data_IF_264251219146
#
_entry.id   IF_264251219146
#
_cell.length_a   1.000
_cell.length_b   1.000
_cell.length_c   1.000
_cell.angle_alpha   90.00
_cell.angle_beta   90.00
_cell.angle_gamma   90.00
#
_symmetry.space_group_name_H-M   'P 1'
#
loop_
_entity.id
_entity.type
_entity.pdbx_description
1 polymer ?
#
# COMPACT_ATOMS: atom_id res chain seq x y z
N UNK A 1 0.61 -57.42 17.11
CA UNK A 1 0.83 -57.89 18.61
C UNK A 1 0.41 -56.11 19.78
N UNK A 2 -1.10 -56.31 20.07
CA UNK A 2 -1.33 -55.47 20.44
C UNK A 2 -0.62 -54.97 21.96
N UNK A 3 -0.28 -53.74 22.33
CA UNK A 3 -0.42 -53.61 23.89
C UNK A 3 -0.87 -52.12 23.83
N UNK A 4 -1.93 -51.13 23.81
CA UNK A 4 -2.22 -50.09 24.46
C UNK A 4 -2.60 -50.31 26.14
N UNK A 5 -2.72 -48.87 26.72
CA UNK A 5 -2.32 -47.52 27.13
C UNK A 5 -2.55 -47.43 28.75
N UNK A 6 -2.13 -46.23 28.74
CA UNK A 6 -2.07 -45.84 30.32
C UNK A 6 -2.67 -43.96 30.51
N UNK A 7 -3.87 -43.91 30.90
CA UNK A 7 -4.34 -42.41 31.50
C UNK A 7 -3.31 -42.37 32.90
N UNK A 8 -3.78 -40.91 33.34
CA UNK A 8 -3.78 -40.43 34.57
C UNK A 8 -4.25 -39.74 34.63
N UNK A 9 -5.19 -39.24 34.99
CA UNK A 9 -6.14 -38.06 35.42
C UNK A 9 -5.78 -37.27 36.83
N UNK A 10 -5.73 -36.22 37.09
CA UNK A 10 -6.26 -35.88 38.39
C UNK A 10 -6.64 -34.10 38.16
N UNK A 11 -8.08 -34.49 38.83
CA UNK A 11 -9.25 -33.24 39.55
C UNK A 11 -8.57 -32.78 40.59
N UNK A 12 -8.78 -31.04 40.42
CA UNK A 12 -8.93 -30.75 41.19
C UNK A 12 -9.95 -29.42 41.24
N UNK A 13 -11.22 -29.46 41.77
CA UNK A 13 -12.17 -28.55 42.11
C UNK A 13 -11.89 -27.55 43.65
N UNK A 14 -12.23 -26.65 43.32
CA UNK A 14 -12.66 -25.18 44.18
C UNK A 14 -13.55 -24.36 43.68
N UNK A 15 -14.72 -23.66 44.51
CA UNK A 15 -16.07 -22.90 44.31
C UNK A 15 -15.71 -21.63 43.72
N UNK A 16 -16.60 -21.17 42.75
CA UNK A 16 -16.91 -19.74 42.39
C UNK A 16 -17.84 -19.15 43.99
N UNK A 17 -17.61 -18.06 44.02
CA UNK A 17 -18.74 -17.17 45.03
C UNK A 17 -18.98 -16.23 43.91
N UNK A 18 -20.24 -15.98 44.04
CA UNK A 18 -20.93 -15.07 43.28
C UNK A 18 -20.93 -13.86 44.54
N UNK A 19 -20.25 -12.54 42.98
CA UNK A 19 -20.82 -11.04 43.97
C UNK A 19 -21.78 -10.79 42.90
N UNK A 20 -22.68 -10.26 43.25
CA UNK A 20 -23.93 -9.53 42.69
C UNK A 20 -23.55 -8.37 42.83
N UNK A 21 -23.23 -7.61 41.88
CA UNK A 21 -23.02 -5.81 41.52
C UNK A 21 -24.14 -5.42 40.49
N UNK A 22 -25.03 -4.89 41.10
CA UNK A 22 -25.93 -4.05 40.45
C UNK A 22 -25.62 -3.32 38.73
N UNK A 23 -25.66 -3.76 37.81
CA UNK A 23 -26.03 -2.60 36.67
C UNK A 23 -26.60 -1.64 37.02
N UNK A 24 -26.01 -0.61 36.83
CA UNK A 24 -26.41 1.16 36.57
C UNK A 24 -26.44 0.90 35.04
N UNK A 25 -27.49 0.72 34.34
CA UNK A 25 -27.50 1.33 32.69
C UNK A 25 -27.40 3.23 32.75
N UNK A 26 -26.29 3.68 32.29
CA UNK A 26 -26.15 4.38 31.97
C UNK A 26 -26.19 4.71 30.30
N UNK A 27 -27.05 5.24 30.15
CA UNK A 27 -27.44 5.51 28.67
C UNK A 27 -26.08 6.69 28.32
N UNK A 28 -25.21 6.56 27.77
CA UNK A 28 -24.29 7.67 27.67
C UNK A 28 -24.89 7.82 26.10
N UNK A 29 -25.31 8.97 26.32
CA UNK A 29 -25.57 9.74 24.32
C UNK A 29 -24.15 9.39 24.10
N UNK A 30 -23.41 9.00 23.10
CA UNK A 30 -22.45 9.11 22.25
C UNK A 30 -22.18 10.35 21.77
N UNK A 31 -21.31 12.00 22.21
CA UNK A 31 -21.32 12.24 20.83
C UNK A 31 -20.07 11.90 20.01
N UNK A 32 -20.64 12.67 18.61
CA UNK A 32 -19.72 12.46 17.39
C UNK A 32 -18.11 12.41 18.03
N UNK A 33 -17.68 10.94 18.04
CA UNK A 33 -15.79 11.09 18.39
C UNK A 33 -15.70 11.39 17.03
N UNK A 34 -14.66 12.71 17.29
CA UNK A 34 -14.09 13.01 16.43
C UNK A 34 -12.27 12.03 16.38
N UNK A 35 -11.80 11.56 15.17
CA UNK A 35 -11.24 10.84 14.89
C UNK A 35 -9.93 11.50 15.39
N UNK A 36 -9.14 10.96 16.04
CA UNK A 36 -7.72 11.80 16.20
C UNK A 36 -6.99 12.02 15.33
N UNK A 37 -6.07 12.92 15.15
CA UNK A 37 -5.39 13.79 14.33
C UNK A 37 -4.59 12.64 13.63
N UNK A 38 -4.34 11.84 13.78
CA UNK A 38 -3.30 11.03 13.21
C UNK A 38 -4.51 9.64 11.88
N UNK A 39 -5.86 10.27 11.93
CA UNK A 39 -6.47 9.34 11.09
C UNK A 39 -6.34 10.70 9.69
N UNK A 40 -5.75 11.57 9.56
CA UNK A 40 -6.26 12.69 8.86
C UNK A 40 -4.95 12.80 8.04
N UNK A 41 -3.54 12.24 8.17
CA UNK A 41 -2.42 11.80 7.69
C UNK A 41 -3.07 11.29 6.42
N UNK A 42 -2.15 12.28 5.31
CA UNK A 42 -2.62 11.63 3.78
C UNK A 42 -3.83 11.63 3.17
N UNK A 43 -4.41 12.68 4.61
CA UNK A 43 -6.08 12.84 4.05
C UNK A 43 -5.98 13.84 2.82
N UNK A 44 -7.21 14.58 1.74
CA UNK A 44 -7.28 15.44 1.08
C UNK A 44 -7.31 16.60 2.32
N UNK A 45 -6.84 18.10 1.11
CA UNK A 45 -7.65 18.96 2.47
C UNK A 45 -8.75 18.96 2.41
N UNK A 46 -9.54 19.11 1.48
CA UNK A 46 -11.37 18.99 1.87
C UNK A 46 -11.77 18.16 3.04
N UNK A 47 -11.35 16.63 3.76
CA UNK A 47 -11.94 16.56 4.28
C UNK A 47 -12.30 17.36 5.98
N UNK A 48 -11.15 18.02 5.93
CA UNK A 48 -11.76 18.67 7.05
C UNK A 48 -12.79 19.72 6.81
N UNK A 49 -13.87 19.59 5.89
CA UNK A 49 -15.03 19.99 6.08
C UNK A 49 -16.36 19.73 6.66
N UNK A 50 -17.03 20.31 7.23
CA UNK A 50 -18.00 19.78 7.69
C UNK A 50 -19.35 19.12 6.77
N UNK A 51 -19.77 17.97 7.39
CA UNK A 51 -21.18 17.69 6.67
C UNK A 51 -22.38 18.60 6.69
N UNK A 52 -22.93 19.04 5.81
CA UNK A 52 -24.15 20.15 5.81
C UNK A 52 -25.47 19.01 6.16
N UNK A 53 -25.50 18.03 6.05
CA UNK A 53 -26.63 16.88 6.70
C UNK A 53 -26.19 15.46 6.80
N UNK A 54 -25.98 14.98 7.66
CA UNK A 54 -26.15 13.27 8.05
C UNK A 54 -27.20 12.92 7.90
N UNK A 55 -26.96 11.81 7.13
CA UNK A 55 -28.63 10.51 6.91
C UNK A 55 -27.96 9.31 7.10
N UNK A 56 -29.03 8.54 8.08
CA UNK A 56 -28.47 7.26 8.50
C UNK A 56 -29.41 6.68 7.50
N UNK A 57 -28.98 5.39 7.20
CA UNK A 57 -29.16 4.61 6.05
C UNK A 57 -29.14 3.31 6.47
N UNK A 58 -30.15 2.15 6.91
CA UNK A 58 -29.91 0.65 7.33
C UNK A 58 -30.77 -0.48 6.20
N UNK A 59 -32.06 0.40 5.15
CA UNK A 59 -32.51 -0.61 4.12
C UNK A 59 -31.92 -1.59 3.49
N UNK A 60 -31.80 -2.48 3.63
CA UNK A 60 -30.64 -3.55 3.37
C UNK A 60 -31.52 -4.46 1.80
N UNK A 61 -32.92 -3.74 1.55
CA UNK A 61 -33.44 -4.44 0.00
C UNK A 61 -32.14 -4.36 -0.52
N UNK A 62 -32.41 -5.50 -1.74
CA UNK A 62 -31.37 -4.93 -3.14
C UNK A 62 -32.23 -3.91 -4.11
N UNK A 63 -30.66 -3.04 -4.16
CA UNK A 63 -31.18 -1.95 -5.09
C UNK A 63 -31.15 -0.90 -4.03
N UNK A 64 -31.62 -0.63 -2.85
CA UNK A 64 -31.75 0.51 -2.18
C UNK A 64 -30.85 1.35 -1.55
N UNK A 65 -29.64 0.64 -1.66
CA UNK A 65 -28.26 1.53 -1.34
C UNK A 65 -27.80 2.34 -2.42
N UNK A 66 -27.86 1.86 -3.88
CA UNK A 66 -27.50 2.92 -5.11
C UNK A 66 -28.53 3.97 -5.29
N UNK A 67 -29.76 3.40 -4.55
CA UNK A 67 -30.55 4.83 -4.86
C UNK A 67 -30.90 5.75 -3.94
N UNK A 68 -29.97 5.52 -2.78
CA UNK A 68 -29.89 6.25 -1.87
C UNK A 68 -29.17 7.03 -1.83
N UNK A 69 -28.03 6.62 -2.33
CA UNK A 69 -26.60 6.77 -3.11
C UNK A 69 -26.89 8.31 -3.97
N UNK A 70 -27.43 7.50 -5.11
CA UNK A 70 -28.19 8.48 -6.22
C UNK A 70 -28.97 9.76 -5.86
N UNK A 71 -29.57 10.19 -4.79
CA UNK A 71 -30.47 11.31 -4.24
C UNK A 71 -29.49 11.92 -3.76
N UNK A 72 -28.10 12.04 -3.12
CA UNK A 72 -27.11 12.41 -2.37
C UNK A 72 -27.11 14.09 -3.08
N UNK A 73 -26.52 15.08 -2.48
CA UNK A 73 -26.61 16.35 -2.84
C UNK A 73 -25.39 16.52 -2.17
N UNK A 74 -24.74 18.04 -2.75
CA UNK A 74 -23.35 18.25 -2.20
C UNK A 74 -23.55 18.46 -0.82
N UNK A 75 -22.32 18.16 0.12
CA UNK A 75 -22.37 18.45 1.73
C UNK A 75 -23.11 16.98 2.58
N UNK A 76 -23.86 16.08 1.93
CA UNK A 76 -24.72 15.27 2.70
C UNK A 76 -23.31 13.78 2.79
N UNK A 77 -23.60 13.66 3.85
CA UNK A 77 -23.05 12.44 4.28
C UNK A 77 -23.94 11.11 4.79
N UNK A 78 -23.87 10.48 4.26
CA UNK A 78 -24.87 8.87 3.97
C UNK A 78 -23.97 7.90 5.55
N UNK A 79 -24.35 7.82 6.39
CA UNK A 79 -23.87 6.82 7.95
C UNK A 79 -24.65 5.32 7.52
N UNK A 80 -24.30 4.38 7.07
CA UNK A 80 -24.23 3.18 6.97
C UNK A 80 -24.59 2.50 8.20
N UNK A 81 -26.08 2.06 8.29
CA UNK A 81 -25.65 0.90 9.52
C UNK A 81 -25.17 -0.58 9.16
N UNK A 82 -24.60 -1.22 10.02
CA UNK A 82 -24.62 -2.66 9.92
C UNK A 82 -25.32 -3.53 8.83
N UNK A 83 -24.47 -4.30 8.12
CA UNK A 83 -25.79 -5.26 7.28
C UNK A 83 -24.89 -5.39 5.72
N UNK A 84 -25.46 -6.61 5.46
CA UNK A 84 -25.13 -6.85 3.61
C UNK A 84 -26.05 -6.47 3.08
N UNK A 85 -25.18 -5.21 2.16
CA UNK A 85 -25.99 -4.54 0.54
C UNK A 85 -25.30 -5.42 -0.46
N UNK A 86 -26.55 -6.39 -1.15
CA UNK A 86 -26.09 -7.01 -2.20
C UNK A 86 -26.81 -5.92 -3.40
N UNK A 87 -25.46 -6.08 -4.21
CA UNK A 87 -26.06 -5.47 -5.79
C UNK A 87 -26.60 -6.82 -6.73
N UNK A 88 -27.45 -6.76 -6.89
CA UNK A 88 -27.90 -7.27 -8.90
C UNK A 88 -27.47 -6.63 -9.55
N UNK A 89 -27.84 -5.43 -9.95
CA UNK A 89 -27.53 -4.63 -10.85
C UNK A 89 -26.05 -4.04 -10.75
N UNK A 90 -25.97 -3.51 -12.20
CA UNK A 90 -24.58 -2.53 -11.80
C UNK A 90 -24.77 -1.79 -11.44
N UNK A 91 -24.00 -1.22 -10.53
CA UNK A 91 -24.02 -0.18 -9.29
C UNK A 91 -22.94 1.15 -9.76
N UNK A 92 -23.38 1.77 -10.19
CA UNK A 92 -22.52 3.10 -10.76
C UNK A 92 -22.54 4.50 -9.63
N UNK A 93 -21.95 4.95 -8.77
CA UNK A 93 -21.68 6.36 -8.34
C UNK A 93 -21.58 7.22 -9.15
N UNK A 94 -22.48 7.99 -8.91
CA UNK A 94 -22.35 9.45 -10.22
C UNK A 94 -22.31 10.44 -9.30
N UNK A 95 -22.45 10.74 -8.19
CA UNK A 95 -22.54 11.89 -7.31
C UNK A 95 -21.55 12.63 -7.19
N UNK A 96 -20.95 14.02 -7.04
CA UNK A 96 -20.05 14.53 -6.73
C UNK A 96 -20.78 16.03 -5.72
N UNK A 97 -19.38 16.47 -4.89
CA UNK A 97 -19.63 17.47 -3.91
C UNK A 97 -18.66 18.56 -4.32
N UNK A 98 -18.42 19.35 -3.85
CA UNK A 98 -17.60 20.05 -3.86
C UNK A 98 -16.45 20.35 -2.69
N UNK A 99 -15.30 20.95 -2.85
CA UNK A 99 -14.15 21.19 -1.56
C UNK A 99 -14.86 21.60 -0.63
N UNK A 100 -15.87 22.96 -0.22
CA UNK A 100 -16.59 22.96 0.62
C UNK A 100 -17.70 22.15 1.04
N UNK A 101 -18.05 21.46 0.12
CA UNK A 101 -19.37 20.51 0.61
C UNK A 101 -19.40 18.82 0.04
N UNK A 102 -18.08 18.43 0.28
CA UNK A 102 -17.86 16.82 -0.22
C UNK A 102 -18.84 16.17 -0.03
N UNK A 103 -19.40 14.95 -0.60
CA UNK A 103 -20.10 13.44 -0.33
C UNK A 103 -19.76 12.81 0.42
N UNK A 104 -19.90 12.38 1.54
CA UNK A 104 -19.70 10.99 2.67
C UNK A 104 -20.14 9.81 1.94
N UNK A 105 -19.57 8.86 2.10
CA UNK A 105 -20.66 7.47 2.06
C UNK A 105 -19.80 6.81 2.88
N UNK A 106 -20.40 6.63 4.35
CA UNK A 106 -19.45 5.47 5.14
C UNK A 106 -20.23 4.73 5.87
N UNK A 107 -19.46 3.31 6.42
CA UNK A 107 -19.90 2.80 7.55
C UNK A 107 -20.23 3.96 9.13
N UNK A 108 -21.51 3.42 9.55
CA UNK A 108 -21.45 3.96 11.41
C UNK A 108 -20.62 3.15 12.26
N UNK A 109 -19.60 3.98 12.53
CA UNK A 109 -18.93 3.60 13.26
C UNK A 109 -18.95 2.13 14.34
N UNK A 110 -17.56 1.69 14.05
CA UNK A 110 -17.90 -0.11 14.76
C UNK A 110 -19.10 -0.72 13.60
N UNK A 111 -19.52 -0.25 13.06
CA UNK A 111 -20.60 -1.01 12.08
C UNK A 111 -19.65 -2.30 10.92
N UNK A 112 -19.87 -3.11 10.81
CA UNK A 112 -19.92 -3.95 9.82
C UNK A 112 -20.72 -3.55 8.78
N UNK A 113 -20.31 -3.36 7.99
CA UNK A 113 -21.18 -2.88 6.35
C UNK A 113 -20.61 -3.58 5.15
N UNK A 114 -21.13 -4.58 4.61
CA UNK A 114 -20.58 -5.07 3.75
C UNK A 114 -21.44 -5.06 2.11
N UNK A 115 -20.74 -4.63 1.05
CA UNK A 115 -21.04 -4.52 -0.10
C UNK A 115 -20.71 -5.81 -0.82
N UNK A 116 -21.83 -6.76 -1.20
CA UNK A 116 -20.69 -7.31 -2.08
C UNK A 116 -22.00 -7.73 -3.45
N UNK A 117 -21.89 -8.71 -4.37
CA UNK A 117 -22.24 -8.85 -6.02
C UNK A 117 -21.62 -10.64 -5.83
N UNK A 118 -22.81 -11.55 -6.57
CA UNK A 118 -22.41 -12.46 -6.64
C UNK A 118 -22.62 -12.68 -8.16
N UNK A 119 -22.15 -12.02 -9.33
CA UNK A 119 -22.20 -12.20 -10.16
C UNK A 119 -20.84 -11.56 -10.18
N UNK A 120 -19.81 -12.42 -10.75
CA UNK A 120 -18.06 -12.45 -11.10
C UNK A 120 -17.46 -11.65 -12.21
N UNK A 121 -18.30 -11.47 -13.38
CA UNK A 121 -18.67 -10.86 -14.50
C UNK A 121 -19.13 -9.20 -14.45
N UNK A 122 -19.28 -8.75 -13.14
CA UNK A 122 -19.30 -7.18 -12.58
C UNK A 122 -18.39 -6.89 -11.94
N UNK A 123 -18.28 -6.19 -11.94
CA UNK A 123 -17.48 -4.88 -10.85
C UNK A 123 -18.61 -4.93 -9.30
N UNK A 124 -18.15 -4.68 -7.95
CA UNK A 124 -19.11 -4.86 -6.81
C UNK A 124 -19.59 -3.09 -7.12
N UNK A 125 -18.78 -2.35 -7.29
CA UNK A 125 -18.77 -0.82 -6.90
C UNK A 125 -17.94 0.13 -8.13
N UNK A 126 -18.34 0.92 -8.78
CA UNK A 126 -17.94 1.21 -9.58
C UNK A 126 -17.89 3.34 -9.45
N UNK A 127 -16.86 3.77 -9.73
CA UNK A 127 -17.20 5.29 -9.49
C UNK A 127 -16.75 6.13 -10.15
N UNK A 128 -17.35 6.81 -10.96
CA UNK A 128 -16.83 7.95 -12.28
C UNK A 128 -16.56 7.21 -13.57
N UNK A 129 -17.55 6.01 -13.71
CA UNK A 129 -17.22 5.10 -15.18
C UNK A 129 -18.27 5.72 -16.19
N UNK A 130 -18.88 6.39 -16.19
CA UNK A 130 -20.44 6.65 -17.32
C UNK A 130 -20.17 8.44 -16.69
N UNK A 131 -20.19 9.17 -15.60
CA UNK A 131 -20.24 10.43 -15.29
C UNK A 131 -18.70 10.88 -14.44
N UNK A 132 -18.15 11.53 -14.93
CA UNK A 132 -16.84 12.49 -13.94
C UNK A 132 -17.54 12.46 -12.30
N UNK A 133 -16.85 11.98 -11.51
CA UNK A 133 -16.85 12.20 -9.99
C UNK A 133 -15.44 12.79 -9.38
N UNK A 134 -16.52 13.88 -7.96
CA UNK A 134 -15.48 14.62 -7.56
C UNK A 134 -15.81 15.25 -5.88
N UNK A 135 -15.11 15.47 -5.29
CA UNK A 135 -14.73 14.93 -3.98
C UNK A 135 -15.56 14.87 -2.89
N UNK A 136 -15.91 13.32 -3.17
CA UNK A 136 -16.33 11.71 -2.80
C UNK A 136 -15.32 11.30 -2.08
N UNK A 137 -16.16 10.99 -0.65
CA UNK A 137 -15.51 10.23 0.28
C UNK A 137 -16.09 8.49 0.62
N UNK A 138 -15.21 7.32 0.05
CA UNK A 138 -15.91 5.98 0.53
C UNK A 138 -15.04 5.54 1.59
N UNK A 139 -15.86 4.93 2.86
CA UNK A 139 -15.02 5.13 3.66
C UNK A 139 -15.52 3.67 5.03
N UNK A 140 -14.81 3.06 5.05
CA UNK A 140 -15.09 1.97 6.65
C UNK A 140 -15.90 0.83 5.90
N UNK A 141 -15.91 0.32 4.70
CA UNK A 141 -16.96 -0.50 4.20
C UNK A 141 -15.86 -1.65 3.53
N UNK A 142 -16.76 -2.75 3.90
CA UNK A 142 -16.20 -4.05 3.59
C UNK A 142 -16.80 -4.19 1.89
N UNK A 143 -15.71 -4.71 0.99
CA UNK A 143 -16.39 -4.69 -0.63
C UNK A 143 -16.33 -6.44 -0.71
N UNK A 144 -17.00 -7.48 -0.99
CA UNK A 144 -15.95 -8.57 -1.54
C UNK A 144 -17.03 -9.05 -2.45
N UNK A 145 -16.68 -10.06 -3.33
CA UNK A 145 -17.38 -10.85 -4.60
C UNK A 145 -17.37 -9.75 -5.96
N UNK A 146 -18.17 -10.51 -6.81
CA UNK A 146 -17.72 -9.67 -8.47
C UNK A 146 -16.38 -9.94 -9.00
N UNK A 147 -16.60 -9.11 -9.74
CA UNK A 147 -15.43 -8.93 -10.50
C UNK A 147 -14.33 -7.90 -10.07
N UNK A 148 -14.08 -6.69 -10.25
CA UNK A 148 -13.36 -5.72 -9.61
C UNK A 148 -14.12 -5.51 -7.91
N UNK A 149 -13.64 -5.27 -6.85
CA UNK A 149 -14.31 -4.77 -5.77
C UNK A 149 -14.74 -3.75 -6.19
N UNK A 150 -13.49 -2.41 -6.09
CA UNK A 150 -14.06 -1.26 -6.56
C UNK A 150 -13.43 -0.98 -8.19
N UNK A 151 -13.92 -0.18 -8.37
CA UNK A 151 -13.19 0.68 -9.95
C UNK A 151 -13.65 1.71 -9.78
N UNK A 152 -12.86 2.59 -9.87
CA UNK A 152 -12.41 4.27 -10.59
C UNK A 152 -12.48 4.56 -11.89
N UNK A 153 -13.20 5.54 -12.11
CA UNK A 153 -12.97 5.90 -13.59
C UNK A 153 -12.78 6.81 -13.99
N UNK A 154 -12.95 8.28 -14.26
CA UNK A 154 -13.44 9.78 -14.25
C UNK A 154 -13.41 10.27 -12.94
N UNK A 155 -12.08 9.99 -12.03
CA UNK A 155 -12.40 10.61 -10.51
C UNK A 155 -11.20 11.70 -10.66
N UNK A 156 -11.61 12.46 -9.65
CA UNK A 156 -10.96 13.76 -8.98
C UNK A 156 -11.23 13.88 -7.69
N UNK A 157 -10.34 14.23 -6.75
CA UNK A 157 -10.57 14.50 -5.28
C UNK A 157 -11.51 13.37 -4.83
N UNK A 158 -10.69 12.13 -5.03
CA UNK A 158 -11.70 11.24 -4.74
C UNK A 158 -10.83 9.83 -3.53
N UNK A 159 -11.51 10.14 -2.25
CA UNK A 159 -11.00 9.34 -0.81
C UNK A 159 -11.05 8.53 -1.22
N UNK A 160 -10.96 7.14 -0.92
CA UNK A 160 -11.16 5.32 -0.35
C UNK A 160 -10.75 5.34 0.74
N UNK A 161 -10.92 5.17 1.90
CA UNK A 161 -10.32 5.21 3.41
C UNK A 161 -10.98 4.25 4.42
N UNK A 162 -10.27 3.38 4.44
CA UNK A 162 -10.31 2.50 5.64
C UNK A 162 -11.11 0.97 5.04
N UNK A 163 -11.29 0.80 3.77
CA UNK A 163 -11.94 -0.14 3.56
C UNK A 163 -11.62 -1.33 2.98
N UNK A 164 -12.30 -2.56 3.21
CA UNK A 164 -11.62 -3.66 3.80
C UNK A 164 -12.21 -4.15 2.23
N UNK A 165 -11.33 -4.99 0.67
CA UNK A 165 -11.56 -5.37 0.19
C UNK A 165 -11.07 -6.43 -0.45
N UNK A 166 -11.45 -7.61 -0.47
CA UNK A 166 -11.11 -8.82 -0.72
C UNK A 166 -11.84 -10.06 -1.27
N UNK A 167 -11.78 -10.88 -1.80
CA UNK A 167 -12.36 -12.24 -2.08
C UNK A 167 -12.92 -11.67 -3.61
N UNK A 168 -12.31 -11.29 -4.57
CA UNK A 168 -12.49 -10.44 -5.70
C UNK A 168 -12.64 -11.52 -6.97
N UNK A 169 -13.42 -11.71 -7.72
CA UNK A 169 -12.82 -12.08 -8.90
C UNK A 169 -11.82 -12.18 -9.77
N UNK A 170 -11.41 -10.61 -9.75
CA UNK A 170 -10.19 -10.26 -10.16
C UNK A 170 -9.32 -9.30 -9.00
N UNK A 171 -9.03 -8.29 -9.77
CA UNK A 171 -8.51 -6.88 -8.90
C UNK A 171 -9.03 -6.25 -7.93
N UNK A 172 -8.78 -6.18 -6.79
CA UNK A 172 -9.59 -5.63 -5.70
C UNK A 172 -9.90 -4.12 -5.88
N UNK A 173 -8.55 -3.64 -5.92
CA UNK A 173 -9.18 -1.83 -6.75
C UNK A 173 -8.62 -1.66 -7.80
N UNK A 174 -8.67 -0.90 -8.85
CA UNK A 174 -8.79 -0.74 -10.03
C UNK A 174 -9.37 0.75 -10.30
N UNK A 175 -8.03 1.88 -10.98
CA UNK A 175 -8.51 2.96 -11.75
C UNK A 175 -7.67 2.96 -13.23
N UNK A 176 -8.02 2.01 -14.00
CA UNK A 176 -7.37 1.79 -15.20
C UNK A 176 -8.07 1.55 -16.93
N UNK A 177 -9.64 2.59 -16.53
CA UNK A 177 -10.71 2.62 -17.66
C UNK A 177 -10.41 4.35 -17.89
N UNK A 178 -9.92 4.94 -17.00
CA UNK A 178 -10.16 6.58 -17.47
C UNK A 178 -8.91 7.61 -16.89
N UNK A 179 -8.67 8.55 -17.17
CA UNK A 179 -7.61 9.20 -16.42
C UNK A 179 -8.34 9.21 -15.46
N UNK A 180 -7.64 9.72 -14.25
CA UNK A 180 -7.94 9.84 -12.73
C UNK A 180 -6.94 10.70 -11.97
N UNK A 181 -6.91 11.81 -10.99
CA UNK A 181 -6.76 12.76 -10.35
C UNK A 181 -6.79 13.07 -9.06
N UNK A 182 -5.94 12.89 -8.23
CA UNK A 182 -5.92 13.62 -6.74
C UNK A 182 -6.80 12.28 -6.01
N UNK A 183 -6.73 11.36 -6.29
CA UNK A 183 -7.43 10.17 -5.63
C UNK A 183 -6.21 9.82 -4.38
N UNK A 184 -7.06 9.41 -3.38
CA UNK A 184 -6.79 9.41 -2.03
C UNK A 184 -6.96 7.69 -1.56
N UNK A 185 -5.91 6.73 -1.94
CA UNK A 185 -6.26 5.60 -1.83
C UNK A 185 -5.72 5.52 -0.04
N UNK A 186 -6.61 4.85 1.19
CA UNK A 186 -5.31 5.42 2.25
C UNK A 186 -6.19 4.49 3.81
N UNK A 187 -5.13 3.71 4.04
CA UNK A 187 -5.56 3.10 5.33
C UNK A 187 -6.66 1.40 4.87
N UNK A 188 -6.36 1.43 3.58
CA UNK A 188 -7.52 0.16 3.15
C UNK A 188 -6.65 -0.88 3.78
N UNK A 189 -7.04 -2.34 3.82
CA UNK A 189 -7.06 -3.70 3.16
C UNK A 189 -7.04 -4.12 2.54
N UNK A 190 -6.78 -4.81 1.35
CA UNK A 190 -6.78 -5.52 -0.02
C UNK A 190 -5.69 -6.77 0.26
N UNK A 191 -7.00 -7.90 -0.56
CA UNK A 191 -6.32 -9.30 -0.28
C UNK A 191 -7.36 -10.42 -1.15
N UNK A 192 -6.54 -11.37 -1.46
CA UNK A 192 -7.16 -12.24 -2.43
C UNK A 192 -8.20 -11.92 -3.40
N UNK A 193 -7.18 -10.74 -4.09
CA UNK A 193 -8.11 -10.83 -5.80
C UNK A 193 -7.74 -12.06 -6.59
N UNK A 194 -9.14 -12.45 -7.27
CA UNK A 194 -8.49 -13.54 -8.01
C UNK A 194 -8.21 -13.10 -9.46
N UNK A 195 -8.43 -14.00 -10.46
CA UNK A 195 -7.97 -14.14 -12.21
C UNK A 195 -6.35 -13.11 -12.01
N UNK A 196 -6.27 -11.50 -12.57
CA UNK A 196 -5.20 -11.24 -12.58
C UNK A 196 -4.44 -10.56 -11.14
N UNK A 197 -5.42 -10.31 -10.01
CA UNK A 197 -5.15 -10.64 -8.52
C UNK A 197 -4.54 -9.53 -8.30
N UNK A 198 -4.22 -8.44 -8.36
CA UNK A 198 -3.61 -7.33 -8.05
C UNK A 198 -4.30 -6.82 -7.16
N UNK A 199 -3.79 -5.95 -6.14
CA UNK A 199 -4.01 -5.59 -4.71
C UNK A 199 -4.98 -3.89 -5.40
N UNK A 200 -4.14 -3.08 -6.57
CA UNK A 200 -4.44 -1.93 -6.25
C UNK A 200 -3.64 -2.07 -8.12
N UNK A 201 -4.30 -1.88 -9.09
CA UNK A 201 -3.89 -1.54 -10.22
C UNK A 201 -4.53 -0.32 -11.11
N UNK A 202 -3.81 0.85 -11.17
CA UNK A 202 -3.24 2.22 -10.90
C UNK A 202 -2.91 2.50 -12.58
N UNK A 203 -3.60 3.10 -13.45
CA UNK A 203 -3.41 3.66 -14.77
C UNK A 203 -3.75 2.62 -15.87
N UNK A 204 -3.28 2.56 -17.35
CA UNK A 204 -3.60 1.78 -18.14
C UNK A 204 -1.78 1.43 -18.79
N UNK A 205 -2.07 0.26 -19.28
CA UNK A 205 -0.85 -0.20 -20.11
C UNK A 205 -0.56 1.01 -21.22
N UNK A 206 0.47 1.34 -21.31
CA UNK A 206 1.51 2.34 -22.27
C UNK A 206 0.78 3.47 -22.38
N UNK A 207 0.67 3.86 -21.33
CA UNK A 207 -0.03 5.46 -20.52
C UNK A 207 -1.47 5.68 -21.31
N UNK A 208 -2.35 4.62 -21.60
CA UNK A 208 -3.55 4.80 -22.12
C UNK A 208 -4.45 5.82 -21.63
N UNK A 209 -4.35 5.71 -19.86
CA UNK A 209 -5.18 6.27 -18.80
C UNK A 209 -3.70 6.12 -17.76
N UNK A 210 -3.73 7.46 -17.14
CA UNK A 210 -2.94 7.85 -16.28
C UNK A 210 -3.67 8.48 -14.97
N UNK A 211 -2.99 7.75 -13.65
CA UNK A 211 -3.54 8.10 -12.30
C UNK A 211 -2.26 9.80 -12.03
N UNK A 212 -2.70 10.52 -11.60
CA UNK A 212 -1.89 11.35 -11.17
C UNK A 212 -2.17 12.74 -10.13
N UNK A 213 -0.86 12.95 -9.50
CA UNK A 213 -1.27 14.15 -8.04
C UNK A 213 -1.77 12.94 -7.06
N UNK A 214 -1.83 11.81 -6.91
CA UNK A 214 -2.42 10.77 -6.04
C UNK A 214 -1.84 10.38 -4.77
N UNK A 215 -2.24 10.20 -3.99
CA UNK A 215 -1.87 9.44 -2.56
C UNK A 215 -2.40 8.27 -2.52
N UNK A 216 -1.18 7.30 -2.24
CA UNK A 216 -1.27 5.58 -1.90
C UNK A 216 -0.93 5.16 -0.60
N UNK A 217 -1.20 5.30 0.56
CA UNK A 217 -0.92 5.37 1.81
C UNK A 217 -1.42 4.64 2.82
N UNK A 218 -0.64 4.31 4.15
CA UNK A 218 -0.91 3.47 5.45
C UNK A 218 -1.54 1.93 4.80
N UNK A 219 -1.78 1.37 3.11
CA UNK A 219 -2.74 0.57 2.99
C UNK A 219 -2.09 -0.49 3.62
N UNK A 220 -3.09 -2.25 4.28
CA UNK A 220 -2.37 -3.26 4.37
C UNK A 220 -2.63 -3.95 3.18
N UNK A 221 -1.73 -4.66 2.16
CA UNK A 221 -1.92 -5.50 1.02
C UNK A 221 -1.15 -6.50 0.88
N UNK A 222 -1.97 -7.80 0.94
CA UNK A 222 -1.20 -9.06 0.83
C UNK A 222 -2.06 -10.16 0.02
N UNK A 223 -1.90 -11.13 -0.15
CA UNK A 223 -2.06 -12.62 -0.45
C UNK A 223 -2.49 -12.20 -1.86
N UNK A 224 -1.69 -11.56 -2.59
CA UNK A 224 -2.26 -10.94 -4.00
C UNK A 224 -1.41 -12.12 -5.10
N UNK A 225 -2.38 -13.25 -5.04
CA UNK A 225 -1.49 -14.52 -5.80
C UNK A 225 -2.34 -15.05 -6.92
N UNK A 226 -2.91 -13.69 -8.02
CA UNK A 226 -3.29 -14.21 -9.02
C UNK A 226 -2.20 -14.26 -9.95
N UNK A 227 -2.69 -14.34 -11.74
CA UNK A 227 -2.01 -14.61 -12.50
C UNK A 227 -0.51 -13.22 -12.52
N UNK A 228 -1.47 -12.02 -12.38
CA UNK A 228 -0.54 -10.75 -12.56
C UNK A 228 -0.56 -9.96 -10.83
N UNK A 229 -0.14 -10.65 -9.87
CA UNK A 229 -0.81 -10.38 -8.50
C UNK A 229 0.30 -9.94 -7.68
N UNK A 230 0.51 -8.21 -8.42
CA UNK A 230 1.13 -7.35 -7.59
C UNK A 230 0.68 -6.53 -6.65
N UNK A 231 1.26 -5.79 -5.52
CA UNK A 231 0.60 -5.38 -4.49
C UNK A 231 -0.13 -4.31 -5.03
N UNK A 232 1.00 -3.03 -5.55
CA UNK A 232 0.53 -1.84 -5.38
C UNK A 232 1.00 -1.42 -7.32
N UNK A 233 0.53 -1.65 -8.21
CA UNK A 233 0.40 -1.60 -9.77
C UNK A 233 0.33 -0.07 -10.27
N UNK A 234 1.38 1.24 -10.72
CA UNK A 234 1.08 2.11 -10.77
C UNK A 234 2.01 2.22 -12.23
N UNK A 235 0.59 1.82 -13.47
CA UNK A 235 1.03 2.48 -14.53
C UNK A 235 1.83 3.12 -15.66
N UNK A 236 2.58 2.98 -16.86
CA UNK A 236 3.25 3.74 -17.44
C UNK A 236 2.82 5.49 -17.78
N UNK A 237 3.15 6.09 -17.57
CA UNK A 237 2.49 8.18 -17.62
C UNK A 237 2.09 8.38 -16.38
N UNK A 238 1.47 7.43 -15.39
CA UNK A 238 0.96 8.27 -14.20
C UNK A 238 2.36 8.61 -13.66
N UNK A 239 1.86 10.18 -13.00
CA UNK A 239 2.94 11.12 -12.34
C UNK A 239 2.56 11.59 -11.12
N UNK A 240 3.85 12.09 -10.91
CA UNK A 240 3.38 13.25 -9.20
C UNK A 240 2.58 12.36 -8.10
N UNK A 241 2.67 11.00 -8.13
CA UNK A 241 2.36 10.39 -7.08
C UNK A 241 3.03 10.21 -5.92
N UNK A 242 2.36 10.23 -4.53
CA UNK A 242 3.11 9.65 -3.42
C UNK A 242 2.76 8.58 -3.12
N UNK A 243 3.22 7.24 -2.92
CA UNK A 243 3.37 6.17 -2.36
C UNK A 243 4.33 5.96 -0.99
N UNK A 244 3.22 5.95 -0.19
CA UNK A 244 3.54 6.48 0.94
C UNK A 244 3.29 4.86 2.65
N UNK A 245 3.90 4.57 3.51
CA UNK A 245 3.67 3.82 4.72
C UNK A 245 2.88 2.38 4.24
N UNK A 246 3.14 1.81 3.21
CA UNK A 246 2.22 0.77 2.92
C UNK A 246 2.67 -0.52 3.68
N UNK A 247 2.08 -1.14 3.58
CA UNK A 247 2.61 -2.87 4.12
C UNK A 247 1.93 -3.88 3.03
N UNK A 248 3.21 -4.15 2.13
CA UNK A 248 2.30 -4.78 1.36
C UNK A 248 3.66 -6.34 1.35
N UNK A 249 2.69 -7.47 1.04
CA UNK A 249 3.10 -8.78 1.04
C UNK A 249 2.45 -10.17 0.73
N UNK A 250 3.45 -11.37 0.55
CA UNK A 250 2.74 -12.12 0.33
C UNK A 250 2.26 -11.41 -1.64
N UNK A 251 2.68 -11.05 -2.52
CA UNK A 251 2.73 -10.94 -3.47
C UNK A 251 3.39 -12.12 -4.87
N UNK A 252 2.49 -12.70 -6.02
CA UNK A 252 2.60 -13.28 -7.17
C UNK A 252 3.98 -12.42 -7.92
N UNK A 253 3.61 -11.34 -7.98
CA UNK A 253 4.88 -10.49 -8.53
C UNK A 253 4.85 -9.33 -7.67
N UNK A 254 5.77 -8.34 -7.93
CA UNK A 254 6.48 -7.24 -7.30
C UNK A 254 5.39 -6.67 -5.75
N UNK A 255 6.00 -6.31 -4.75
CA UNK A 255 4.73 -5.98 -3.97
C UNK A 255 4.85 -4.70 -4.37
N UNK A 256 5.45 -3.71 -5.06
CA UNK A 256 5.44 -2.70 -5.57
C UNK A 256 5.56 -2.27 -7.11
N UNK A 257 5.16 -1.96 -7.91
CA UNK A 257 5.45 -1.70 -9.67
C UNK A 257 5.30 -0.34 -9.68
N UNK A 258 6.37 0.21 -9.97
CA UNK A 258 6.33 1.93 -10.83
C UNK A 258 6.81 2.10 -11.58
N UNK A 259 5.81 2.53 -12.68
CA UNK A 259 6.55 2.86 -14.16
C UNK A 259 6.85 4.16 -14.22
N UNK A 260 7.58 4.60 -15.57
CA UNK A 260 7.73 5.82 -15.88
C UNK A 260 6.53 6.84 -16.00
N UNK A 261 6.94 8.19 -15.62
CA UNK A 261 6.30 9.28 -15.45
C UNK A 261 5.70 9.91 -17.29
N UNK A 262 6.87 9.05 -18.03
CA UNK A 262 6.91 9.91 -19.59
C UNK A 262 7.16 11.64 -19.41
N UNK A 263 8.32 11.77 -18.95
CA UNK A 263 8.68 12.90 -18.42
C UNK A 263 7.76 14.05 -17.66
N UNK A 264 7.44 13.33 -17.33
CA UNK A 264 6.24 14.32 -16.28
C UNK A 264 6.73 14.61 -14.74
N UNK A 265 6.13 14.92 -13.72
CA UNK A 265 6.89 15.09 -12.68
C UNK A 265 6.89 13.84 -11.91
N UNK A 266 8.38 13.65 -11.16
CA UNK A 266 8.13 12.26 -10.58
C UNK A 266 7.27 11.31 -9.71
N UNK A 267 7.47 10.30 -9.58
CA UNK A 267 6.42 9.88 -8.27
C UNK A 267 7.73 9.47 -6.90
N UNK A 268 6.71 9.61 -6.20
CA UNK A 268 7.54 9.39 -4.86
C UNK A 268 7.31 8.18 -4.02
N UNK A 269 8.22 7.12 -3.60
CA UNK A 269 7.67 5.77 -3.27
C UNK A 269 8.49 5.85 -2.18
N UNK A 270 8.11 6.08 -0.61
CA UNK A 270 8.90 6.30 0.37
C UNK A 270 8.04 5.09 1.88
N UNK A 271 8.93 5.20 2.37
CA UNK A 271 8.50 4.42 4.10
C UNK A 271 8.06 3.05 3.93
N UNK A 272 7.48 2.34 2.36
CA UNK A 272 7.00 1.00 2.33
C UNK A 272 7.69 0.15 3.09
N UNK A 273 7.05 -0.72 3.42
CA UNK A 273 7.40 -2.44 3.83
C UNK A 273 6.96 -3.20 2.70
N UNK A 274 7.98 -3.93 2.50
CA UNK A 274 7.75 -4.41 1.36
C UNK A 274 8.28 -6.16 1.78
N UNK A 275 7.68 -7.30 1.80
CA UNK A 275 8.09 -8.35 1.80
C UNK A 275 7.58 -9.77 1.31
N UNK A 276 8.53 -10.73 1.20
CA UNK A 276 7.96 -12.01 0.98
C UNK A 276 7.41 -11.91 -0.78
N UNK A 277 7.80 -11.37 -1.92
CA UNK A 277 7.24 -11.16 -2.94
C UNK A 277 7.86 -12.42 -4.06
N UNK A 278 6.86 -13.50 -4.22
CA UNK A 278 7.37 -14.33 -5.43
C UNK A 278 7.97 -13.91 -6.69
N UNK A 279 8.14 -12.84 -6.36
CA UNK A 279 8.94 -11.77 -7.94
C UNK A 279 9.99 -11.21 -7.16
N UNK A 280 10.30 -9.94 -7.80
CA UNK A 280 10.97 -9.08 -7.04
C UNK A 280 10.29 -8.02 -6.21
N UNK A 281 10.89 -7.72 -4.69
CA UNK A 281 10.01 -7.24 -3.58
C UNK A 281 9.77 -5.46 -3.90
N UNK A 282 10.40 -4.98 -4.94
CA UNK A 282 10.14 -3.45 -5.92
C UNK A 282 10.77 -3.67 -7.05
N UNK A 283 9.93 -3.37 -7.88
CA UNK A 283 9.96 -2.79 -9.09
C UNK A 283 9.47 -1.19 -9.66
N UNK A 284 10.86 -0.36 -10.18
CA UNK A 284 10.69 1.16 -10.18
C UNK A 284 11.51 1.07 -12.07
N UNK A 285 10.80 1.67 -12.92
CA UNK A 285 11.56 1.75 -13.71
C UNK A 285 12.18 2.68 -13.58
N UNK A 286 11.26 3.76 -13.18
CA UNK A 286 12.00 5.61 -13.46
C UNK A 286 11.12 6.73 -13.37
N UNK A 287 11.69 8.06 -13.68
CA UNK A 287 11.41 9.40 -13.14
C UNK A 287 10.83 8.93 -11.30
N UNK A 288 11.95 8.62 -10.54
CA UNK A 288 10.89 8.75 -9.20
C UNK A 288 12.25 8.98 -8.54
N UNK A 289 11.70 8.97 -7.25
CA UNK A 289 12.45 9.31 -6.52
C UNK A 289 11.63 7.68 -4.94
N UNK A 290 12.99 6.76 -4.81
CA UNK A 290 12.47 5.61 -3.82
C UNK A 290 13.47 6.02 -2.62
N UNK A 291 12.81 6.13 -1.62
CA UNK A 291 13.44 6.73 -0.36
C UNK A 291 12.87 5.90 1.22
N UNK A 292 13.65 5.90 1.82
CA UNK A 292 13.58 5.19 3.49
C UNK A 292 12.37 4.07 3.41
N UNK A 293 12.31 2.92 2.28
CA UNK A 293 11.84 1.60 2.21
C UNK A 293 12.45 0.61 2.81
N UNK A 294 11.70 0.00 3.02
CA UNK A 294 12.33 -1.75 3.90
C UNK A 294 11.82 -2.86 3.12
N UNK A 295 12.91 -3.09 2.22
CA UNK A 295 12.81 -4.92 1.04
C UNK A 295 13.02 -5.44 1.57
N UNK A 296 12.32 -6.77 1.88
CA UNK A 296 12.99 -7.77 2.23
C UNK A 296 12.16 -9.05 1.58
N UNK A 297 13.28 -10.21 0.89
CA UNK A 297 12.63 -11.60 0.47
C UNK A 297 12.09 -11.41 -0.56
N UNK A 298 12.10 -10.80 -1.53
CA UNK A 298 12.18 -10.50 -3.01
C UNK A 298 12.43 -12.10 -3.88
N UNK A 299 11.76 -13.10 -4.34
CA UNK A 299 12.16 -14.39 -5.02
C UNK A 299 13.34 -13.92 -6.37
N UNK A 300 13.17 -12.78 -7.22
CA UNK A 300 13.67 -12.43 -7.80
C UNK A 300 14.81 -11.69 -7.33
N UNK A 301 14.84 -9.83 -7.20
CA UNK A 301 15.56 -9.12 -6.26
C UNK A 301 15.02 -8.66 -5.54
N UNK A 302 15.63 -7.96 -4.25
CA UNK A 302 15.09 -7.54 -3.27
C UNK A 302 14.15 -5.76 -4.20
N UNK A 303 15.08 -5.06 -4.86
CA UNK A 303 14.93 -4.15 -5.89
C UNK A 303 15.37 -4.09 -7.90
N UNK A 304 14.50 -4.09 -8.29
CA UNK A 304 15.03 -4.05 -9.76
C UNK A 304 14.71 -3.05 -10.64
N UNK A 305 15.49 -2.60 -11.52
CA UNK A 305 15.10 -1.39 -12.62
C UNK A 305 15.38 -1.87 -13.51
N UNK A 306 14.60 -1.79 -14.65
CA UNK A 306 14.59 -2.15 -16.63
C UNK A 306 14.05 -1.72 -17.15
N UNK A 307 14.19 -1.35 -18.32
CA UNK A 307 13.21 -1.12 -19.44
C UNK A 307 11.90 -2.01 -19.65
N UNK A 308 10.45 -1.87 -19.17
CA UNK A 308 9.62 -2.17 -19.45
C UNK A 308 8.32 -1.26 -19.55
N UNK A 309 7.48 -1.20 -21.03
CA UNK A 309 6.51 -0.45 -21.42
C UNK A 309 7.20 0.94 -21.37
N UNK A 310 8.48 1.39 -21.16
CA UNK A 310 9.44 2.58 -21.58
C UNK A 310 10.63 2.75 -21.37
N UNK A 311 11.13 3.38 -21.02
CA UNK A 311 12.91 3.94 -20.86
C UNK A 311 13.08 4.00 -18.85
N UNK A 312 13.91 3.61 -18.77
CA UNK A 312 14.87 3.74 -17.62
C UNK A 312 15.23 5.25 -17.24
N UNK A 313 15.26 5.99 -16.55
CA UNK A 313 15.67 7.03 -16.54
C UNK A 313 15.23 8.08 -15.37
N UNK A 314 16.43 8.91 -14.83
CA UNK A 314 16.06 10.21 -13.40
C UNK A 314 15.63 8.99 -12.27
N UNK A 315 15.89 8.26 -12.25
CA UNK A 315 15.89 7.18 -10.51
C UNK A 315 16.69 7.36 -9.63
N UNK A 316 16.38 7.57 -8.66
CA UNK A 316 17.05 8.43 -7.26
C UNK A 316 17.07 6.89 -6.07
N UNK A 317 17.74 5.88 -5.63
CA UNK A 317 17.46 5.14 -4.62
C UNK A 317 17.96 5.55 -3.42
N UNK A 318 17.28 5.98 -3.21
CA UNK A 318 18.32 6.23 -1.36
C UNK A 318 17.86 6.14 -0.21
N UNK A 319 18.65 5.73 0.57
CA UNK A 319 18.35 5.45 2.16
C UNK A 319 17.52 4.27 2.27
N UNK A 320 17.48 3.65 1.71
CA UNK A 320 16.89 2.11 1.45
C UNK A 320 17.61 0.84 2.34
N UNK A 321 16.66 0.34 3.08
CA UNK A 321 16.92 -0.67 3.55
C UNK A 321 16.74 -2.06 2.70
N UNK A 322 17.57 -2.85 1.69
CA UNK A 322 17.41 -4.04 0.73
C UNK A 322 18.11 -5.03 1.72
N UNK A 323 17.15 -6.04 1.88
CA UNK A 323 17.63 -7.38 2.09
C UNK A 323 17.17 -8.65 1.51
N UNK A 324 17.70 -9.49 0.55
CA UNK A 324 17.50 -10.57 -0.44
C UNK A 324 18.35 -11.71 -0.18
N UNK A 325 18.05 -12.83 -0.22
CA UNK A 325 18.57 -14.26 -0.74
C UNK A 325 18.90 -13.98 -2.23
N UNK A 326 18.59 -13.42 -3.15
CA UNK A 326 19.07 -13.07 -4.62
C UNK A 326 19.66 -11.33 -4.34
N UNK A 327 19.88 -11.17 -5.86
CA UNK A 327 20.33 -9.57 -5.89
C UNK A 327 19.84 -8.54 -4.94
N UNK A 328 20.51 -8.45 -4.20
CA UNK A 328 19.45 -6.87 -3.28
C UNK A 328 19.33 -6.13 -4.50
N UNK A 329 19.75 -5.42 -5.21
CA UNK A 329 19.87 -3.97 -6.11
C UNK A 329 20.12 -4.94 -7.65
N UNK A 330 19.43 -4.56 -8.85
CA UNK A 330 19.91 -4.73 -9.86
C UNK A 330 19.10 -3.41 -10.57
N UNK A 331 19.88 -3.26 -11.23
CA UNK A 331 20.19 -2.05 -12.43
C UNK A 331 20.40 -2.58 -13.96
N UNK A 332 19.39 -3.54 -14.51
CA UNK A 332 19.32 -3.47 -15.61
C UNK A 332 19.12 -2.82 -17.07
N UNK A 333 18.96 -1.59 -16.70
CA UNK A 333 18.80 -0.61 -17.68
C UNK A 333 19.31 0.58 -17.46
N UNK A 334 20.44 1.13 -16.85
CA UNK A 334 21.24 1.79 -15.84
C UNK A 334 22.03 2.80 -16.78
N UNK A 335 22.48 1.82 -17.83
CA UNK A 335 24.06 2.32 -18.13
C UNK A 335 24.07 3.39 -19.18
N UNK A 336 24.33 4.63 -18.63
CA UNK A 336 24.43 5.55 -19.68
C UNK A 336 23.32 6.08 -19.60
N UNK A 337 22.06 5.84 -19.07
CA UNK A 337 20.71 6.76 -18.72
C UNK A 337 21.06 7.69 -17.47
N UNK A 338 20.39 8.99 -18.20
CA UNK A 338 20.82 10.22 -16.87
C UNK A 338 19.80 9.83 -15.42
N UNK A 339 20.69 10.77 -14.75
CA UNK A 339 19.82 10.87 -13.45
C UNK A 339 19.85 9.57 -13.05
N UNK A 340 21.12 9.11 -12.96
CA UNK A 340 20.50 7.83 -12.48
C UNK A 340 21.69 7.54 -10.76
N UNK A 341 21.02 7.28 -9.51
CA UNK A 341 21.43 7.28 -8.36
C UNK A 341 20.75 6.64 -7.74
N UNK A 342 22.38 5.25 -6.80
CA UNK A 342 22.16 4.51 -5.81
C UNK A 342 23.01 5.48 -4.94
N UNK A 343 22.48 5.93 -3.71
CA UNK A 343 23.44 6.24 -2.48
C UNK A 343 22.46 6.19 -0.74
N UNK A 344 23.54 5.78 -0.38
CA UNK A 344 23.02 5.80 0.99
C UNK A 344 22.36 4.73 1.41
N UNK A 345 22.34 3.81 0.47
CA UNK A 345 21.27 2.92 1.14
C UNK A 345 22.19 0.91 1.90
N UNK A 346 21.24 0.56 2.43
CA UNK A 346 21.87 -0.82 2.93
C UNK A 346 21.24 -1.79 2.22
N UNK A 347 22.01 -2.80 1.31
CA UNK A 347 21.86 -3.49 0.35
C UNK A 347 22.80 -5.09 0.47
N UNK A 348 21.98 -5.81 1.19
CA UNK A 348 22.45 -7.06 1.72
C UNK A 348 22.27 -8.45 0.98
N UNK A 349 22.77 -8.92 0.09
CA UNK A 349 22.27 -10.50 -0.54
C UNK A 349 23.33 -11.15 0.18
N UNK A 350 22.67 -12.48 0.55
CA UNK A 350 22.96 -13.73 0.99
C UNK A 350 23.75 -14.46 0.01
N UNK A 351 22.92 -14.64 -1.27
CA UNK A 351 24.11 -15.84 -2.22
C UNK A 351 24.48 -15.39 -3.49
N UNK A 352 23.78 -13.69 -4.02
CA UNK A 352 24.28 -13.09 -5.10
C UNK A 352 24.83 -11.88 -5.06
N UNK A 353 24.91 -10.95 -6.00
CA UNK A 353 25.28 -9.60 -6.05
C UNK A 353 24.25 -8.89 -5.10
N UNK A 354 24.99 -8.20 -4.09
CA UNK A 354 24.74 -6.96 -3.29
C UNK A 354 24.24 -5.65 -4.42
N UNK A 355 25.30 -5.56 -5.28
CA UNK A 355 24.76 -4.80 -6.60
C UNK A 355 25.21 -5.10 -8.06
N UNK A 356 23.94 -5.42 -8.90
CA UNK A 356 24.36 -6.04 -10.45
C UNK A 356 23.62 -4.85 -10.95
N UNK A 357 24.62 -4.56 -12.34
CA UNK A 357 24.11 -3.83 -13.55
C UNK A 357 24.66 -4.53 -14.22
N UNK A 358 23.79 -5.68 -15.21
CA UNK A 358 24.51 -6.84 -15.97
C UNK A 358 24.59 -6.56 -17.29
N UNK A 359 24.18 -4.98 -17.75
CA UNK A 359 24.51 -4.06 -19.00
C UNK A 359 25.78 -2.88 -18.46
N UNK A 360 26.44 -2.27 -17.67
CA UNK A 360 27.29 -1.80 -17.46
C UNK A 360 26.70 -0.81 -16.98
N UNK A 361 27.24 0.46 -15.92
CA UNK A 361 26.61 1.76 -15.18
C UNK A 361 27.60 2.83 -15.54
N UNK A 362 27.73 2.79 -16.59
CA UNK A 362 28.21 4.41 -17.11
C UNK A 362 27.22 5.52 -16.80
N UNK A 363 27.79 6.31 -16.14
CA UNK A 363 27.11 7.78 -15.31
C UNK A 363 26.20 7.72 -14.68
N UNK A 364 26.67 6.38 -13.55
CA UNK A 364 25.83 5.83 -12.48
C UNK A 364 26.35 6.81 -11.28
N UNK A 365 25.69 7.20 -10.71
CA UNK A 365 26.25 8.01 -9.25
C UNK A 365 26.11 6.64 -8.36
N UNK A 366 27.01 5.93 -7.27
CA UNK A 366 26.72 5.15 -6.48
C UNK A 366 27.64 5.85 -5.24
N UNK A 367 27.11 5.73 -4.14
CA UNK A 367 27.71 6.59 -2.93
C UNK A 367 27.02 6.49 -1.36
N UNK A 368 28.12 6.33 -0.89
CA UNK A 368 27.57 6.15 0.96
C UNK A 368 26.29 4.43 1.21
N UNK A 369 26.77 3.27 0.07
CA UNK A 369 26.06 2.35 0.21
C UNK A 369 26.80 1.28 1.12
N UNK A 370 26.14 0.38 2.03
CA UNK A 370 26.61 -0.65 3.30
C UNK A 370 25.82 -2.04 2.58
N UNK A 371 26.79 -2.68 2.01
CA UNK A 371 26.66 -3.93 1.26
C UNK A 371 27.15 -5.12 2.39
N UNK A 372 26.35 -6.18 2.18
CA UNK A 372 26.94 -7.77 2.00
C UNK A 372 26.52 -8.66 0.62
N UNK A 373 27.47 -9.05 0.17
CA UNK A 373 27.70 -9.59 -1.11
C UNK A 373 28.52 -9.03 -2.07
N UNK A 374 28.37 -9.25 -3.29
CA UNK A 374 29.55 -8.67 -4.89
C UNK A 374 28.88 -7.57 -5.07
N UNK A 375 29.43 -6.19 -5.13
CA UNK A 375 29.07 -5.15 -5.70
C UNK A 375 30.86 -4.59 -6.20
N UNK A 376 30.55 -3.62 -7.06
CA UNK A 376 31.45 -2.29 -7.78
C UNK A 376 32.46 -1.96 -6.89
N UNK A 377 33.42 -1.43 -6.85
CA UNK A 377 34.32 -0.96 -5.85
C UNK A 377 34.17 0.56 -5.41
N UNK A 378 33.15 0.86 -5.56
CA UNK A 378 33.03 2.84 -5.57
C UNK A 378 31.58 2.94 -4.84
N UNK A 379 32.17 3.62 -4.17
CA UNK A 379 30.82 4.16 -3.18
C UNK A 379 29.95 3.26 -2.28
N UNK A 380 30.96 2.31 -1.89
CA UNK A 380 29.97 1.21 -0.98
C UNK A 380 31.20 0.81 0.02
N UNK A 381 31.07 0.47 1.38
CA UNK A 381 31.11 0.12 2.95
C UNK A 381 30.87 -1.66 2.91
N UNK A 382 31.82 -2.08 3.71
CA UNK A 382 31.37 -3.50 4.09
C UNK A 382 29.86 -3.31 5.55
N UNK A 383 29.02 -4.12 5.30
CA UNK A 383 28.06 -4.51 6.77
C UNK A 383 28.41 -5.50 6.95
N UNK A 384 27.92 -6.26 8.02
CA UNK A 384 27.94 -7.50 8.75
C UNK A 384 26.62 -8.15 8.62
N UNK A 385 25.91 -8.10 7.48
CA UNK A 385 24.88 -8.97 7.24
C UNK A 385 23.38 -8.38 8.31
N UNK A 386 23.16 -9.69 9.11
CA UNK A 386 21.46 -9.44 9.91
C UNK A 386 21.89 -8.91 11.00
N UNK A 387 23.30 -9.01 11.65
CA UNK A 387 23.69 -8.63 13.10
C UNK A 387 23.64 -6.95 13.18
N UNK A 388 23.86 -6.72 11.67
CA UNK A 388 23.48 -4.57 11.68
C UNK A 388 22.05 -4.54 12.14
N UNK A 389 21.07 -5.53 12.73
CA UNK A 389 19.52 -5.11 12.45
C UNK A 389 19.16 -6.29 14.03
N UNK A 390 18.33 -5.58 14.08
CA UNK A 390 17.32 -5.99 16.00
C UNK A 390 16.66 -7.32 15.67
N UNK A 391 16.01 -7.19 13.94
CA UNK A 391 15.37 -8.59 14.08
C UNK A 391 14.61 -8.70 12.52
N UNK A 392 15.57 -9.16 11.86
CA UNK A 392 15.51 -9.57 10.55
C UNK A 392 16.17 -10.86 10.13
N UNK A 393 15.09 -11.38 9.70
CA UNK A 393 15.31 -12.50 8.31
C UNK A 393 15.23 -12.07 7.01
N UNK A 394 15.95 -13.41 6.21
CA UNK A 394 16.27 -13.68 4.19
C UNK A 394 15.03 -14.14 4.51
N UNK A 395 13.97 -14.47 5.03
CA UNK A 395 12.72 -14.74 4.54
C UNK A 395 11.56 -13.83 4.83
N UNK A 396 11.47 -12.98 5.55
CA UNK A 396 11.00 -11.60 5.91
C UNK A 396 9.86 -12.19 6.97
N UNK A 397 10.09 -13.13 7.48
CA UNK A 397 9.26 -13.62 8.53
C UNK A 397 9.30 -12.63 9.67
N UNK A 398 10.97 -12.41 9.68
CA UNK A 398 10.74 -10.83 11.24
C UNK A 398 11.39 -10.31 10.20
N UNK A 399 10.90 -9.01 10.51
CA UNK A 399 11.34 -7.60 9.54
C UNK A 399 11.64 -6.26 10.31
N UNK A 400 12.17 -6.32 11.84
CA UNK A 400 12.77 -5.34 12.49
C UNK A 400 13.96 -4.96 11.93
N UNK A 401 13.96 -3.89 11.42
CA UNK A 401 15.33 -3.25 10.45
C UNK A 401 15.84 -2.14 11.40
N UNK A 402 15.38 -2.01 12.50
CA UNK A 402 16.09 -0.90 13.30
C UNK A 402 17.81 -1.51 13.30
N UNK A 403 18.66 -0.65 13.06
CA UNK A 403 20.09 -0.81 13.78
C UNK A 403 20.14 -1.30 15.24
N UNK A 404 21.24 -2.49 15.11
CA UNK A 404 21.55 -2.96 16.35
C UNK A 404 22.35 -2.41 16.77
N UNK A 405 22.67 -2.25 18.64
CA UNK A 405 23.76 -1.60 19.12
C UNK A 405 25.13 -1.73 18.53
N UNK A 406 25.41 -3.22 17.83
CA UNK A 406 26.69 -3.57 17.17
C UNK A 406 26.93 -2.63 15.99
N UNK A 407 25.52 -2.04 15.04
CA UNK A 407 25.44 -2.09 13.91
C UNK A 407 26.95 -1.21 13.27
N UNK A 408 27.55 -1.65 12.36
CA UNK A 408 28.39 -1.20 11.31
C UNK A 408 28.46 -0.40 10.30
N UNK A 409 27.33 0.33 10.81
CA UNK A 409 26.50 1.12 9.37
C UNK A 409 27.65 2.71 8.98
N UNK A 410 27.99 2.67 7.54
CA UNK A 410 28.89 3.63 7.08
C UNK A 410 27.85 5.15 7.11
N UNK A 411 28.93 6.35 7.49
CA UNK A 411 28.31 7.48 7.40
C UNK A 411 27.43 7.77 5.88
N UNK A 412 26.46 8.12 5.60
CA UNK A 412 26.09 8.49 4.44
C UNK A 412 26.42 9.82 3.61
N UNK A 413 26.94 9.67 2.21
CA UNK A 413 26.92 10.77 1.32
C UNK A 413 25.84 11.96 1.70
N UNK A 414 26.77 13.13 2.34
CA UNK A 414 25.81 14.06 2.66
C UNK A 414 24.72 14.82 1.69
N UNK A 415 25.55 14.53 0.30
CA UNK A 415 24.45 15.44 -0.86
C UNK A 415 23.13 14.43 -0.70
N UNK A 416 23.46 13.37 -0.80
CA UNK A 416 21.88 12.66 -0.72
C UNK A 416 21.23 12.18 0.66
N UNK A 417 21.81 13.22 1.99
CA UNK A 417 20.98 13.12 3.16
C UNK A 417 19.81 13.17 3.12
N UNK A 418 18.84 12.51 3.80
CA UNK A 418 17.47 13.18 4.07
C UNK A 418 17.14 13.26 5.59
N UNK A 419 16.10 14.19 5.71
CA UNK A 419 16.01 14.76 6.85
C UNK A 419 14.99 13.72 8.24
N UNK A 420 14.19 13.21 7.46
CA UNK A 420 13.66 11.92 8.09
C UNK A 420 13.91 10.75 7.65
N UNK A 421 14.07 9.90 8.53
CA UNK A 421 13.85 7.98 8.57
C UNK A 421 12.39 7.25 8.12
N UNK A 422 12.42 6.11 8.10
CA UNK A 422 11.41 4.97 7.68
C UNK A 422 10.19 5.45 8.74
N UNK A 423 10.69 5.73 10.00
CA UNK A 423 9.22 6.10 10.98
C UNK A 423 9.06 7.17 10.86
N UNK A 424 9.35 8.17 10.08
CA UNK A 424 9.45 9.89 10.26
C UNK A 424 10.39 10.70 10.71
N UNK A 425 10.84 9.91 11.48
CA UNK A 425 11.64 10.43 12.72
C UNK A 425 12.98 11.23 12.09
N UNK A 426 13.53 12.40 13.15
CA UNK A 426 14.58 13.05 12.36
C UNK A 426 15.90 12.30 12.27
N UNK A 427 16.89 12.34 11.53
CA UNK A 427 17.53 11.35 11.23
C UNK A 427 18.80 12.40 11.99
N UNK A 428 19.46 12.30 13.15
CA UNK A 428 20.57 12.44 14.17
C UNK A 428 21.81 12.02 13.72
N UNK A 429 21.80 10.76 13.31
CA UNK A 429 22.99 10.31 12.69
C UNK A 429 23.62 10.55 11.51
N UNK A 430 24.46 10.84 10.52
CA UNK A 430 24.71 10.46 8.73
C UNK A 430 24.82 9.36 9.05
N UNK A 431 23.97 8.02 9.00
CA UNK A 431 24.41 6.64 8.35
C UNK A 431 23.02 5.99 7.36
N UNK A 432 24.00 4.88 6.60
CA UNK A 432 22.64 4.54 5.48
C UNK A 432 21.93 3.80 5.77
N UNK A 433 20.74 3.27 5.10
CA UNK A 433 19.74 2.50 5.30
C UNK A 433 18.39 3.55 5.52
N UNK A 434 17.17 2.86 5.76
CA UNK A 434 15.98 3.42 5.72
C UNK A 434 15.74 3.97 6.95
N UNK A 435 16.14 3.14 8.59
CA UNK A 435 16.23 3.40 9.35
C UNK A 435 17.33 4.38 10.16
N UNK A 436 16.90 5.21 11.31
CA UNK A 436 18.28 5.52 12.11
C UNK A 436 18.80 5.33 13.21
N UNK A 437 19.29 5.02 14.22
CA UNK A 437 19.32 4.84 15.28
C UNK A 437 18.49 5.86 16.04
#
# INVERSE_FOLDING_TARGET
>A
MRIAPTRHDFFFTRPLRAALGRITLITALASPSVLPAQDYQYAPEWAKAKPIRSIPFNDTKVDALPKAVAALKPGDRLVIAAGTYVMERRWEITVSGTAEAPIWIEAASGAKVVFTRTDDKQNVVNIGQDVPVHHLALRGVEITGGSHGLRLGQCENVWVDGCHIHHTGSVCLSANSANSRRLFLTRNHLHHGGGHGEGMYLGANNGQFVMSESVIALNHIHDCMGEQGDGIEVKQGSWGNLIAENDVHDTQYPCITVYGTAGKPVNVIERNLCRRSADHAMQVQGEAIVRNNVLISGRGSGFTSTDHQGKTLNLQVVHNTIINTGPAFRGGSWNGRQGMVLANNILYSRDKGAIEFPNGREGVTITGNVILGDAPKIGVFPGRGLEDFQGLTWDGERYDARPSAAAALAKADPKYRLETDFAGAKRTQPISGAIAP
#
